data_IF_599667790706
#
_entry.id   IF_599667790706
#
_cell.length_a   1.000
_cell.length_b   1.000
_cell.length_c   1.000
_cell.angle_alpha   90.00
_cell.angle_beta   90.00
_cell.angle_gamma   90.00
#
_symmetry.space_group_name_H-M   'P 1'
#
loop_
_entity.id
_entity.type
_entity.pdbx_description
1 polymer ?
#
# COMPACT_ATOMS: atom_id res chain seq x y z
N UNK A 1 0.09 31.46 25.84
CA UNK A 1 -0.01 32.00 24.51
C UNK A 1 0.97 31.48 23.94
N UNK A 2 0.67 30.07 22.81
CA UNK A 2 1.75 29.35 22.37
C UNK A 2 1.41 30.62 20.95
N UNK A 3 2.61 31.11 20.84
CA UNK A 3 2.70 31.79 19.59
C UNK A 3 3.40 30.62 18.11
N UNK A 4 2.12 30.46 17.48
CA UNK A 4 2.44 29.45 16.13
C UNK A 4 2.90 30.05 15.47
N UNK A 5 4.15 30.15 15.14
CA UNK A 5 4.62 30.92 14.04
C UNK A 5 4.26 29.83 12.89
N UNK A 6 3.57 30.06 12.02
CA UNK A 6 3.48 29.78 10.64
C UNK A 6 4.29 29.10 10.17
N UNK A 7 5.57 28.07 9.88
CA UNK A 7 5.95 27.97 8.68
C UNK A 7 5.42 28.22 7.36
N UNK A 8 5.52 29.07 6.60
CA UNK A 8 4.51 29.95 5.75
C UNK A 8 4.83 28.18 4.61
N UNK A 9 3.57 27.42 4.64
CA UNK A 9 3.18 26.61 3.87
C UNK A 9 1.60 26.91 3.38
N UNK A 10 1.70 26.16 2.04
CA UNK A 10 0.06 26.13 1.23
C UNK A 10 0.14 25.19 0.73
N UNK A 11 -1.21 24.73 1.17
CA UNK A 11 -1.89 23.39 0.65
C UNK A 11 -2.73 23.64 -0.29
N UNK A 12 -2.98 23.15 -1.41
CA UNK A 12 -3.47 23.88 -2.77
C UNK A 12 -4.24 22.26 -3.35
N UNK A 13 -4.84 22.74 -4.18
CA UNK A 13 -5.23 21.65 -5.96
C UNK A 13 -4.93 22.01 -6.48
N UNK A 14 -4.62 21.18 -7.41
CA UNK A 14 -3.85 21.16 -8.74
C UNK A 14 -4.27 20.16 -10.03
N UNK A 15 -4.23 19.58 -11.02
CA UNK A 15 -3.79 18.93 -12.31
C UNK A 15 -2.65 18.48 -12.77
N UNK A 16 -2.98 17.30 -13.06
CA UNK A 16 -1.68 16.38 -13.69
C UNK A 16 -1.40 17.32 -14.66
N UNK A 17 -2.16 18.00 -15.54
CA UNK A 17 -1.69 19.39 -16.94
C UNK A 17 -1.07 20.08 -16.15
N UNK A 18 -1.67 20.66 -15.15
CA UNK A 18 -0.54 22.38 -14.57
C UNK A 18 0.44 21.94 -14.13
N UNK A 19 0.69 20.54 -13.17
CA UNK A 19 1.91 20.13 -12.72
C UNK A 19 2.96 19.79 -14.11
N UNK A 20 2.37 19.43 -15.21
CA UNK A 20 3.29 19.11 -16.20
C UNK A 20 4.10 20.59 -16.90
N UNK A 21 2.90 21.17 -16.90
CA UNK A 21 3.48 23.03 -17.73
C UNK A 21 4.76 23.10 -16.83
N UNK A 22 4.44 22.90 -15.41
CA UNK A 22 5.83 23.43 -14.96
C UNK A 22 6.80 22.70 -14.90
N UNK A 23 6.79 21.11 -15.01
CA UNK A 23 7.93 20.46 -15.61
C UNK A 23 8.53 20.89 -16.90
N UNK A 24 7.36 20.60 -17.80
CA UNK A 24 7.96 21.21 -19.14
C UNK A 24 9.02 22.81 -19.52
N UNK A 25 8.31 23.71 -19.08
CA UNK A 25 8.89 25.19 -18.05
C UNK A 25 10.42 24.85 -17.47
N UNK A 26 10.83 23.42 -17.14
CA UNK A 26 11.86 23.42 -16.14
C UNK A 26 11.67 24.09 -15.04
N UNK A 27 10.72 24.34 -14.19
CA UNK A 27 10.56 24.67 -13.08
C UNK A 27 10.59 23.93 -12.15
N UNK A 28 10.05 22.18 -12.13
CA UNK A 28 10.28 20.97 -11.10
C UNK A 28 11.54 20.94 -11.31
N UNK A 29 11.95 20.89 -10.20
CA UNK A 29 13.79 20.12 -9.80
C UNK A 29 13.51 18.82 -8.90
N UNK A 30 14.87 18.29 -9.07
CA UNK A 30 15.00 17.42 -8.13
C UNK A 30 16.24 18.04 -7.71
N UNK A 31 16.14 18.41 -6.36
CA UNK A 31 17.24 18.75 -5.44
C UNK A 31 18.71 18.41 -4.93
N UNK A 32 19.46 17.22 -5.54
CA UNK A 32 20.13 15.90 -4.56
C UNK A 32 20.23 16.61 -3.09
N UNK A 33 20.65 17.80 -2.88
CA UNK A 33 21.50 18.18 -1.77
C UNK A 33 20.13 17.85 -0.89
N UNK A 34 19.13 17.99 -0.77
CA UNK A 34 17.58 17.62 0.18
C UNK A 34 17.24 16.92 -0.22
N UNK A 35 17.46 16.21 -1.18
CA UNK A 35 16.74 14.78 -1.32
C UNK A 35 17.71 13.78 -0.96
N UNK A 36 17.30 12.45 -1.68
CA UNK A 36 18.67 10.88 -1.25
C UNK A 36 19.14 11.34 -2.78
N UNK A 37 20.53 10.97 -2.19
CA UNK A 37 21.16 11.25 -3.05
C UNK A 37 21.18 10.11 -3.91
N UNK A 38 22.02 10.38 -5.57
CA UNK A 38 22.21 10.34 -6.49
C UNK A 38 22.91 8.98 -6.74
N UNK A 39 22.51 7.54 -7.16
CA UNK A 39 23.48 6.55 -7.25
C UNK A 39 24.43 7.65 -8.68
N UNK A 40 26.06 7.11 -8.43
CA UNK A 40 26.94 7.38 -9.42
C UNK A 40 26.64 5.82 -10.24
N UNK A 41 26.09 5.68 -11.78
CA UNK A 41 26.56 5.03 -12.56
C UNK A 41 27.47 5.00 -13.67
N UNK A 42 28.29 3.72 -13.73
CA UNK A 42 29.59 3.82 -14.94
C UNK A 42 28.65 3.77 -15.88
N UNK A 43 28.91 4.10 -17.07
CA UNK A 43 28.52 3.52 -18.38
C UNK A 43 30.00 2.83 -18.90
N UNK A 44 29.84 2.64 -20.38
CA UNK A 44 31.07 2.16 -21.32
C UNK A 44 32.15 3.47 -21.34
N UNK A 45 32.09 4.50 -21.67
CA UNK A 45 32.71 5.92 -21.61
C UNK A 45 32.01 6.99 -21.24
N UNK A 46 31.45 6.82 -20.11
CA UNK A 46 31.30 7.75 -19.23
C UNK A 46 30.38 7.58 -18.01
N UNK A 47 30.50 8.54 -17.07
CA UNK A 47 29.58 8.04 -15.27
C UNK A 47 29.14 9.19 -15.33
N UNK A 48 27.46 9.29 -14.91
CA UNK A 48 26.26 9.97 -14.59
C UNK A 48 25.86 9.62 -13.69
N UNK A 49 25.28 10.88 -12.70
CA UNK A 49 24.13 10.27 -11.51
C UNK A 49 22.86 10.18 -11.96
N UNK A 50 22.29 8.76 -11.30
CA UNK A 50 20.77 8.60 -11.66
C UNK A 50 20.53 8.82 -10.17
N UNK A 51 18.86 9.11 -10.30
CA UNK A 51 18.21 9.10 -9.01
C UNK A 51 17.84 7.67 -8.82
N UNK A 52 17.63 7.13 -7.63
CA UNK A 52 17.21 5.51 -7.24
C UNK A 52 15.94 5.89 -7.18
N UNK A 53 15.41 5.28 -8.32
CA UNK A 53 13.82 5.13 -8.55
C UNK A 53 12.90 3.41 -7.90
N UNK A 54 12.45 3.84 -7.29
CA UNK A 54 11.70 2.39 -7.15
C UNK A 54 10.31 1.77 -8.13
N UNK A 55 10.93 1.92 -9.18
CA UNK A 55 10.26 1.04 -10.32
C UNK A 55 8.83 0.64 -10.06
N UNK A 56 8.80 -0.28 -8.77
CA UNK A 56 7.67 -1.40 -8.66
C UNK A 56 6.76 -0.56 -7.96
N UNK A 57 6.91 0.62 -7.33
CA UNK A 57 6.08 1.75 -6.90
C UNK A 57 5.76 2.55 -7.69
N UNK A 58 6.24 2.92 -8.80
CA UNK A 58 5.52 3.50 -9.40
C UNK A 58 5.01 2.75 -10.43
N UNK A 59 5.49 1.48 -10.90
CA UNK A 59 3.42 0.68 -11.63
C UNK A 59 3.01 0.58 -11.02
N UNK A 60 2.35 0.24 -9.05
CA UNK A 60 1.35 0.21 -8.54
C UNK A 60 1.22 1.41 -9.06
N UNK A 61 1.44 3.08 -8.94
CA UNK A 61 1.20 4.37 -8.95
C UNK A 61 0.27 3.96 -10.15
N UNK A 62 0.93 3.74 -11.18
CA UNK A 62 0.57 4.04 -12.72
C UNK A 62 -0.68 3.50 -12.67
N UNK A 63 -0.61 1.89 -12.21
CA UNK A 63 -1.83 1.12 -12.09
C UNK A 63 -3.13 1.71 -11.57
N UNK A 64 -3.06 2.30 -10.57
CA UNK A 64 -3.82 3.00 -9.85
C UNK A 64 -4.77 3.93 -10.23
N UNK A 65 -4.03 5.03 -10.82
CA UNK A 65 -4.27 6.09 -12.36
C UNK A 65 -5.16 5.36 -13.41
N UNK A 66 -4.32 4.03 -13.95
CA UNK A 66 -5.58 3.72 -14.71
C UNK A 66 -6.81 3.13 -14.72
N UNK A 67 -7.03 2.26 -13.44
CA UNK A 67 -7.97 1.91 -12.58
C UNK A 67 -8.88 2.67 -12.85
N UNK A 68 -8.41 4.19 -12.42
CA UNK A 68 -9.44 5.31 -11.50
C UNK A 68 -9.20 4.95 -10.29
N UNK A 69 -8.41 3.82 -9.72
CA UNK A 69 -8.59 3.74 -8.32
C UNK A 69 -7.71 4.67 -6.93
N UNK A 70 -6.79 5.59 -8.00
CA UNK A 70 -5.61 6.40 -7.07
C UNK A 70 -6.45 7.48 -6.49
N UNK A 71 -6.08 7.56 -5.05
CA UNK A 71 -6.76 8.44 -4.36
C UNK A 71 -5.57 9.76 -4.42
N UNK A 72 -5.80 10.33 -4.77
CA UNK A 72 -4.79 11.98 -4.55
C UNK A 72 -4.52 12.52 -3.35
N UNK A 73 -3.27 12.41 -2.98
CA UNK A 73 -2.27 12.50 -1.99
C UNK A 73 -1.17 13.50 -2.40
N UNK A 74 -1.09 14.01 -1.62
CA UNK A 74 -0.23 15.53 -1.11
C UNK A 74 1.40 15.22 -2.09
N UNK A 75 1.76 16.26 -2.94
CA UNK A 75 2.74 16.25 -3.88
C UNK A 75 3.81 17.09 -2.89
N UNK A 76 4.62 17.30 -2.20
CA UNK A 76 5.45 18.62 -1.44
C UNK A 76 6.64 19.18 -2.51
N UNK A 77 6.45 20.09 -2.59
CA UNK A 77 7.38 21.10 -2.84
C UNK A 77 8.37 22.07 -1.81
N UNK A 78 9.70 22.63 -1.80
CA UNK A 78 10.19 23.58 -1.50
C UNK A 78 10.35 24.82 -2.50
N UNK A 79 9.84 25.83 -2.13
CA UNK A 79 10.78 27.27 -2.39
C UNK A 79 11.43 27.70 -0.94
N UNK A 80 12.43 28.45 -1.62
CA UNK A 80 13.51 29.26 -0.78
C UNK A 80 12.77 30.38 -0.27
N UNK A 81 13.31 30.50 1.08
CA UNK A 81 11.78 31.63 1.76
C UNK A 81 11.98 32.56 1.52
N UNK A 82 12.51 33.49 0.68
CA UNK A 82 13.03 34.63 0.21
C UNK A 82 12.42 35.21 -0.82
N UNK A 83 11.45 34.18 -1.57
CA UNK A 83 11.13 34.08 -2.57
C UNK A 83 9.77 35.52 -2.65
N UNK A 84 9.75 36.26 -3.46
CA UNK A 84 8.47 37.02 -3.43
C UNK A 84 7.22 36.44 -3.92
N UNK A 85 6.20 36.03 -3.57
CA UNK A 85 4.97 35.63 -3.43
C UNK A 85 3.65 36.34 -3.20
N UNK A 86 2.84 36.41 -3.28
CA UNK A 86 1.39 36.80 -2.79
C UNK A 86 -0.09 35.45 -2.86
N UNK A 87 -0.51 35.77 -1.75
CA UNK A 87 -1.47 34.65 -1.26
C UNK A 87 -2.86 35.60 -1.32
N UNK A 88 -3.77 35.56 -2.24
CA UNK A 88 -4.83 36.27 -2.15
C UNK A 88 -6.47 35.51 -2.61
N UNK A 89 -7.18 35.59 -2.25
CA UNK A 89 -8.58 34.95 -2.23
C UNK A 89 -8.31 33.09 -2.89
N UNK A 90 -7.29 32.61 -1.63
CA UNK A 90 -7.03 31.68 -2.24
C UNK A 90 -6.06 31.17 -3.49
N UNK A 91 -5.57 32.15 -3.79
CA UNK A 91 -4.63 31.90 -5.18
C UNK A 91 -3.31 32.06 -4.65
N UNK A 92 -2.36 31.27 -4.54
CA UNK A 92 -0.88 31.38 -4.60
C UNK A 92 0.00 32.14 -5.91
N UNK A 93 0.47 33.03 -5.88
CA UNK A 93 1.23 33.48 -6.94
C UNK A 93 2.86 33.85 -6.75
N UNK A 94 3.59 33.35 -7.17
CA UNK A 94 4.66 33.55 -7.75
C UNK A 94 5.54 34.85 -8.30
N UNK A 95 6.01 35.94 -7.83
CA UNK A 95 6.11 36.97 -8.81
C UNK A 95 8.01 37.29 -8.91
N UNK A 96 8.47 35.89 -8.96
CA UNK A 96 9.88 35.78 -9.72
C UNK A 96 9.92 34.30 -10.26
N UNK A 97 10.72 34.08 -10.89
CA UNK A 97 11.31 32.71 -11.16
C UNK A 97 12.00 32.12 -10.69
N UNK A 98 11.02 31.12 -10.07
CA UNK A 98 12.07 30.16 -9.04
C UNK A 98 11.78 28.56 -8.93
N UNK A 99 12.96 27.55 -8.72
CA UNK A 99 12.88 26.42 -8.82
C UNK A 99 11.75 25.84 -7.55
N UNK A 100 10.93 24.77 -7.97
CA UNK A 100 10.29 23.92 -6.95
C UNK A 100 10.90 22.69 -6.68
N UNK A 101 11.69 22.78 -5.82
CA UNK A 101 11.93 21.49 -5.57
C UNK A 101 11.60 20.11 -4.58
N UNK A 102 10.97 19.11 -5.33
CA UNK A 102 10.47 18.03 -5.18
C UNK A 102 10.85 17.62 -4.35
N UNK A 103 10.11 18.14 -2.63
CA UNK A 103 10.31 17.12 -1.00
C UNK A 103 9.75 15.49 -1.13
N UNK A 104 8.67 15.62 -1.36
CA UNK A 104 8.04 14.22 -1.39
C UNK A 104 7.21 13.87 -2.14
N UNK A 105 6.79 12.41 -2.84
CA UNK A 105 5.54 12.62 -3.64
C UNK A 105 6.97 12.21 -4.99
N UNK A 106 7.89 11.89 -5.21
CA UNK A 106 8.54 11.72 -6.53
C UNK A 106 8.59 10.52 -7.27
N UNK A 107 8.33 9.50 -7.06
CA UNK A 107 7.22 8.06 -7.50
C UNK A 107 5.73 8.42 -7.63
N UNK A 108 4.84 9.13 -7.25
CA UNK A 108 3.13 9.69 -7.58
C UNK A 108 4.34 10.40 -8.86
N UNK A 109 4.88 11.53 -8.65
CA UNK A 109 5.48 12.35 -9.59
C UNK A 109 6.19 11.94 -10.98
N UNK A 110 6.63 10.43 -11.24
CA UNK A 110 7.14 9.54 -12.20
C UNK A 110 6.33 9.51 -12.68
N UNK A 111 5.33 9.00 -12.32
CA UNK A 111 4.39 7.78 -12.34
C UNK A 111 3.06 8.85 -13.32
N UNK A 112 2.31 9.77 -12.77
CA UNK A 112 1.75 10.58 -13.74
C UNK A 112 2.67 11.48 -14.81
N UNK A 113 3.89 11.62 -14.83
CA UNK A 113 4.70 12.20 -15.78
C UNK A 113 4.48 10.69 -16.84
N UNK A 114 4.60 9.80 -16.59
CA UNK A 114 4.68 8.70 -17.59
C UNK A 114 3.34 8.54 -18.24
N UNK A 115 2.27 8.26 -17.61
CA UNK A 115 1.02 8.67 -18.54
C UNK A 115 0.53 9.58 -18.69
N UNK A 116 0.86 10.93 -18.54
CA UNK A 116 0.91 12.19 -19.30
C UNK A 116 1.49 11.79 -21.05
N UNK A 117 2.67 11.43 -20.81
CA UNK A 117 3.46 11.29 -21.77
C UNK A 117 3.03 10.24 -22.85
N UNK A 118 1.94 9.47 -22.27
CA UNK A 118 1.50 8.40 -23.44
C UNK A 118 -0.02 8.83 -23.49
N UNK A 119 -0.29 9.86 -23.33
CA UNK A 119 -1.70 10.26 -23.33
C UNK A 119 -1.78 11.91 -22.80
N UNK A 120 -1.45 13.12 -23.38
CA UNK A 120 -1.65 14.31 -23.00
C UNK A 120 -3.16 14.68 -22.68
N UNK A 121 -3.88 13.66 -23.11
CA UNK A 121 -5.66 14.40 -22.22
C UNK A 121 -5.40 13.71 -20.76
N UNK A 122 -4.40 13.15 -20.42
CA UNK A 122 -4.48 12.14 -19.16
C UNK A 122 -4.34 13.58 -18.19
N UNK A 123 -5.96 13.79 -17.52
CA UNK A 123 -5.85 14.94 -16.18
C UNK A 123 -6.41 14.09 -15.40
N UNK A 124 -5.30 14.44 -13.92
CA UNK A 124 -5.85 13.60 -13.05
C UNK A 124 -5.90 14.75 -11.83
N UNK A 125 -6.87 15.22 -10.83
CA UNK A 125 -6.77 15.95 -9.54
C UNK A 125 -5.68 15.39 -8.90
N UNK A 126 -4.98 16.62 -8.50
CA UNK A 126 -3.85 15.88 -7.42
C UNK A 126 -3.54 17.66 -6.11
N UNK A 127 -3.31 16.79 -4.96
CA UNK A 127 -3.09 17.46 -3.91
C UNK A 127 -1.58 17.94 -4.12
N UNK A 128 -1.16 19.64 -3.96
CA UNK A 128 -0.07 19.56 -3.70
C UNK A 128 0.27 20.55 -2.17
N UNK A 129 1.20 20.69 -1.41
CA UNK A 129 2.08 21.27 -0.12
C UNK A 129 3.05 22.20 -0.82
N UNK A 130 2.66 23.14 -0.83
CA UNK A 130 4.17 24.20 -1.06
C UNK A 130 4.92 24.74 0.46
N UNK A 131 5.95 24.66 0.12
CA UNK A 131 7.01 25.35 1.94
C UNK A 131 7.78 26.48 1.19
N UNK A 132 7.34 27.23 2.17
CA UNK A 132 8.45 28.49 2.29
C UNK A 132 9.93 28.01 3.21
N UNK A 133 10.96 27.35 2.69
CA UNK A 133 11.90 27.47 3.96
C UNK A 133 13.13 26.86 3.27
N UNK A 134 14.29 27.46 4.02
CA UNK A 134 15.72 26.94 3.84
C UNK A 134 16.41 25.17 3.88
N UNK A 135 17.40 25.37 3.25
CA UNK A 135 17.60 23.80 2.86
C UNK A 135 17.60 23.09 4.43
N UNK A 136 17.96 23.85 5.52
CA UNK A 136 18.38 23.22 6.69
C UNK A 136 16.74 22.16 7.03
N UNK A 137 15.87 23.13 6.83
CA UNK A 137 14.36 22.84 7.57
C UNK A 137 14.05 21.66 6.08
N UNK A 138 13.88 21.63 4.68
CA UNK A 138 13.92 21.18 3.86
C UNK A 138 14.54 19.63 4.40
N UNK A 139 15.74 19.58 4.82
CA UNK A 139 16.52 18.14 5.01
C UNK A 139 15.54 17.09 6.59
N UNK A 140 14.89 18.75 7.17
CA UNK A 140 14.74 18.12 8.43
C UNK A 140 13.09 17.43 8.11
N UNK A 141 12.64 17.98 7.54
CA UNK A 141 11.05 17.49 6.61
C UNK A 141 11.46 16.31 6.08
N UNK A 142 12.22 15.72 5.43
CA UNK A 142 12.39 14.79 4.59
C UNK A 142 12.83 13.57 5.46
N UNK A 143 13.46 13.92 6.59
CA UNK A 143 13.91 13.48 7.83
C UNK A 143 12.72 12.75 8.35
N UNK A 144 12.06 13.51 9.00
CA UNK A 144 10.54 13.52 9.74
C UNK A 144 10.08 12.28 8.88
N UNK A 145 9.82 12.98 7.70
CA UNK A 145 8.43 11.45 6.90
C UNK A 145 9.27 10.56 6.78
N UNK A 146 10.83 10.07 6.27
CA UNK A 146 11.10 8.88 7.01
C UNK A 146 11.01 8.53 8.36
N UNK A 147 10.78 9.11 9.04
CA UNK A 147 10.65 8.66 10.76
C UNK A 147 9.19 7.60 10.34
N UNK A 148 8.09 7.88 9.70
CA UNK A 148 6.85 6.98 9.35
C UNK A 148 6.84 5.67 9.59
N UNK A 149 6.13 5.01 11.11
CA UNK A 149 5.76 3.73 10.70
C UNK A 149 5.21 3.36 9.49
N UNK A 150 5.94 2.26 8.87
CA UNK A 150 5.24 1.74 7.68
C UNK A 150 4.56 0.60 8.38
N UNK A 151 3.42 0.49 7.76
CA UNK A 151 2.07 -0.64 7.44
C UNK A 151 3.03 -1.92 7.34
N UNK A 152 2.58 -2.84 8.18
CA UNK A 152 3.22 -4.15 8.07
C UNK A 152 2.61 -4.53 6.38
N UNK A 153 3.21 -5.28 5.56
CA UNK A 153 3.08 -5.41 4.10
C UNK A 153 1.55 -6.31 4.22
N UNK A 154 1.46 -6.86 5.22
CA UNK A 154 0.18 -7.70 5.03
C UNK A 154 -0.74 -7.09 5.19
N UNK A 155 -0.70 -5.86 6.22
CA UNK A 155 -1.81 -5.21 6.47
C UNK A 155 -2.57 -4.14 5.27
N UNK A 156 -1.20 -3.52 4.93
CA UNK A 156 -1.27 -2.85 3.64
C UNK A 156 -1.99 -3.56 1.88
N UNK A 157 -1.74 -4.84 2.31
CA UNK A 157 -2.36 -6.00 1.36
C UNK A 157 -4.00 -6.07 1.26
N UNK A 158 -4.02 -6.26 2.60
CA UNK A 158 -5.21 -6.35 2.86
C UNK A 158 -6.50 -5.26 2.74
N UNK A 159 -5.37 -3.79 2.71
CA UNK A 159 -6.20 -2.44 2.60
C UNK A 159 -6.67 -2.58 0.81
N UNK A 160 -6.03 -3.10 0.04
CA UNK A 160 -6.04 -2.85 -1.44
C UNK A 160 -7.87 -3.68 -2.01
N UNK A 161 -8.54 -2.87 -1.69
CA UNK A 161 -9.72 -3.57 -2.40
C UNK A 161 -9.61 -3.97 -3.86
N UNK A 162 -8.97 -4.05 -4.63
CA UNK A 162 -8.88 -4.91 -5.86
C UNK A 162 -8.06 -6.21 -5.93
N UNK A 163 -7.35 -6.69 -4.39
CA UNK A 163 -6.86 -7.52 -4.51
C UNK A 163 -7.98 -8.84 -4.36
N UNK A 164 -7.67 -10.43 -5.31
CA UNK A 164 -8.83 -10.78 -4.79
C UNK A 164 -9.07 -11.68 -4.04
N UNK A 165 -8.22 -11.65 -2.99
CA UNK A 165 -8.04 -12.61 -1.23
C UNK A 165 -8.94 -11.19 -0.48
N UNK A 166 -9.08 -10.01 -1.18
CA UNK A 166 -9.64 -9.08 -0.11
C UNK A 166 -11.07 -8.75 -0.88
N UNK A 167 -11.14 -8.96 -1.68
CA UNK A 167 -12.68 -9.40 -2.13
C UNK A 167 -13.33 -10.59 -1.94
N UNK A 168 -12.49 -11.75 -2.22
CA UNK A 168 -13.28 -12.42 -1.35
C UNK A 168 -13.24 -13.03 0.11
N UNK A 169 -12.82 -11.66 1.01
CA UNK A 169 -12.37 -12.23 2.18
C UNK A 169 -13.87 -11.19 2.82
N UNK A 170 -14.13 -10.55 2.25
CA UNK A 170 -15.40 -9.65 2.24
C UNK A 170 -16.60 -10.34 1.90
N UNK A 171 -16.23 -11.16 0.99
CA UNK A 171 -18.42 -11.57 0.96
C UNK A 171 -18.31 -13.28 2.32
N UNK A 172 -16.64 -13.55 2.68
CA UNK A 172 -16.77 -14.30 3.93
C UNK A 172 -17.34 -13.59 5.55
N UNK A 173 -16.77 -12.23 5.02
CA UNK A 173 -16.95 -11.62 6.44
C UNK A 173 -18.63 -11.31 6.82
N UNK A 174 -19.54 -10.86 5.13
CA UNK A 174 -20.62 -10.82 5.39
C UNK A 174 -21.27 -12.04 5.35
N UNK A 175 -21.12 -13.32 5.65
CA UNK A 175 -21.57 -14.43 6.33
C UNK A 175 -21.09 -15.10 7.66
N UNK A 176 -20.13 -14.97 7.92
CA UNK A 176 -19.54 -15.30 9.14
C UNK A 176 -19.48 -14.20 10.35
N UNK A 177 -19.53 -12.63 9.98
CA UNK A 177 -19.33 -11.83 10.77
C UNK A 177 -18.44 -11.03 10.54
N UNK A 178 -18.76 -9.22 10.79
CA UNK A 178 -17.03 -8.40 10.99
C UNK A 178 -16.58 -8.58 11.94
N UNK A 179 -17.16 -8.60 13.06
CA UNK A 179 -16.65 -9.26 14.52
C UNK A 179 -15.92 -10.03 14.67
N UNK A 180 -15.81 -11.05 14.02
CA UNK A 180 -15.36 -12.43 13.93
C UNK A 180 -14.05 -12.31 13.59
N UNK A 181 -14.08 -11.44 11.90
CA UNK A 181 -13.50 -11.69 10.74
C UNK A 181 -13.01 -9.76 10.78
N UNK A 182 -11.86 -9.55 11.50
CA UNK A 182 -10.92 -8.04 11.15
C UNK A 182 -9.66 -8.25 11.75
N UNK A 183 -9.02 -7.24 11.47
CA UNK A 183 -8.01 -6.44 11.83
C UNK A 183 -7.13 -7.39 13.20
N UNK A 184 -8.44 -6.82 14.70
CA UNK A 184 -8.42 -7.61 15.85
C UNK A 184 -9.19 -8.75 16.34
N UNK A 185 -10.41 -9.13 15.16
CA UNK A 185 -10.97 -10.00 15.15
C UNK A 185 -10.34 -11.17 15.63
N UNK A 186 -10.93 -12.28 16.07
CA UNK A 186 -11.35 -13.70 15.99
C UNK A 186 -10.12 -14.59 15.43
N UNK A 187 -10.79 -13.75 14.32
CA UNK A 187 -9.69 -14.76 12.98
C UNK A 187 -8.93 -13.35 12.42
N UNK A 188 -7.94 -12.84 12.46
CA UNK A 188 -7.47 -12.01 11.63
C UNK A 188 -7.17 -12.13 10.04
N UNK A 189 -7.81 -10.71 10.03
CA UNK A 189 -8.28 -10.67 8.73
C UNK A 189 -7.00 -10.26 7.33
N UNK A 190 -5.63 -9.50 8.09
CA UNK A 190 -4.70 -9.64 7.02
C UNK A 190 -3.94 -10.56 7.02
N UNK A 191 -4.04 -11.90 8.01
CA UNK A 191 -3.46 -13.59 7.55
C UNK A 191 -4.77 -14.29 6.82
N UNK A 192 -6.14 -13.90 7.13
CA UNK A 192 -6.66 -14.43 6.47
C UNK A 192 -6.85 -14.46 4.94
N UNK A 193 -6.79 -13.11 4.35
CA UNK A 193 -6.74 -12.45 2.38
C UNK A 193 -4.85 -13.26 2.62
N UNK A 194 -3.92 -13.09 3.30
CA UNK A 194 -2.81 -13.91 2.93
C UNK A 194 -3.10 -14.85 2.63
N UNK A 195 -3.71 -16.02 3.27
CA UNK A 195 -4.26 -17.72 3.01
C UNK A 195 -5.04 -17.64 2.09
N UNK A 196 -5.73 -17.02 1.75
CA UNK A 196 -6.80 -16.99 0.63
C UNK A 196 -6.06 -16.99 -0.94
N UNK A 197 -4.82 -15.88 -1.24
CA UNK A 197 -4.09 -15.38 -1.98
C UNK A 197 -3.47 -16.52 -2.27
N UNK A 198 -2.61 -17.09 -1.51
CA UNK A 198 -1.86 -18.08 -1.79
C UNK A 198 -2.16 -19.85 -1.74
N UNK A 199 -3.86 -19.77 -1.31
CA UNK A 199 -4.27 -21.31 -1.14
C UNK A 199 -5.50 -21.13 -2.69
N UNK A 200 -6.14 -20.14 -2.78
CA UNK A 200 -7.34 -20.10 -3.58
C UNK A 200 -6.87 -19.18 -4.85
N UNK A 201 -6.28 -18.57 -4.84
CA UNK A 201 -6.00 -17.50 -5.70
C UNK A 201 -4.88 -17.92 -7.11
N UNK A 202 -5.10 -18.38 -8.13
CA UNK A 202 -4.24 -18.73 -8.93
C UNK A 202 -3.58 -17.43 -9.76
N UNK A 203 -2.33 -16.90 -9.92
CA UNK A 203 -1.80 -16.36 -10.75
C UNK A 203 -2.55 -16.62 -12.22
N UNK A 204 -2.49 -15.36 -13.00
CA UNK A 204 -3.14 -15.33 -14.30
C UNK A 204 -4.08 -15.78 -14.84
N UNK A 205 -5.27 -16.10 -13.60
CA UNK A 205 -6.58 -16.20 -14.17
C UNK A 205 -7.72 -15.03 -13.51
N UNK A 206 -8.76 -14.54 -14.67
CA UNK A 206 -9.48 -13.93 -14.22
C UNK A 206 -10.24 -14.57 -12.96
N UNK A 207 -10.99 -13.66 -12.05
CA UNK A 207 -11.91 -13.69 -11.08
C UNK A 207 -12.95 -12.83 -11.44
N UNK A 208 -14.67 -13.35 -12.06
CA UNK A 208 -15.69 -13.10 -12.03
C UNK A 208 -16.14 -13.09 -11.11
N UNK A 209 -17.41 -12.52 -10.28
CA UNK A 209 -17.99 -12.39 -9.06
C UNK A 209 -18.30 -13.67 -8.77
N UNK A 210 -18.87 -14.20 -9.49
CA UNK A 210 -19.45 -15.60 -9.86
C UNK A 210 -18.52 -16.55 -9.17
N UNK A 211 -17.28 -16.87 -9.34
CA UNK A 211 -15.62 -17.42 -8.77
C UNK A 211 -15.61 -16.85 -7.69
N UNK A 212 -15.59 -15.60 -7.43
CA UNK A 212 -15.53 -15.00 -5.67
C UNK A 212 -15.99 -15.42 -4.73
N UNK A 213 -17.63 -15.64 -5.67
CA UNK A 213 -18.80 -16.09 -4.37
C UNK A 213 -18.39 -17.07 -4.19
N UNK A 214 -18.39 -18.45 -4.81
CA UNK A 214 -18.16 -19.86 -4.92
C UNK A 214 -17.03 -19.93 -3.59
N UNK A 215 -15.72 -19.54 -4.17
CA UNK A 215 -14.69 -19.62 -3.17
C UNK A 215 -15.17 -19.06 -1.82
N UNK A 216 -15.32 -17.96 -1.63
CA UNK A 216 -15.94 -17.74 -0.61
C UNK A 216 -16.97 -18.30 0.11
N UNK A 217 -18.05 -18.75 -0.43
CA UNK A 217 -18.39 -19.76 0.53
C UNK A 217 -18.55 -21.20 0.97
N UNK A 218 -17.32 -21.58 0.15
CA UNK A 218 -16.64 -22.64 0.31
C UNK A 218 -15.87 -22.88 1.59
N UNK A 219 -15.46 -21.34 1.82
CA UNK A 219 -14.24 -21.19 3.01
C UNK A 219 -15.34 -20.72 3.60
N UNK A 220 -16.51 -20.15 4.11
CA UNK A 220 -17.50 -20.01 5.20
C UNK A 220 -17.68 -21.38 5.65
N UNK A 221 -18.57 -22.20 4.44
CA UNK A 221 -18.60 -23.71 5.18
C UNK A 221 -17.62 -24.25 6.00
N UNK A 222 -16.70 -24.01 5.55
CA UNK A 222 -15.22 -24.72 6.35
C UNK A 222 -15.29 -24.15 7.66
N UNK A 223 -15.43 -22.93 7.88
CA UNK A 223 -15.46 -22.24 9.10
C UNK A 223 -16.33 -22.40 9.76
N UNK A 224 -17.67 -22.55 9.11
CA UNK A 224 -18.55 -23.05 9.75
C UNK A 224 -18.84 -24.87 10.50
N UNK A 225 -18.55 -25.64 9.90
CA UNK A 225 -18.27 -26.91 9.88
C UNK A 225 -17.73 -26.48 11.51
N UNK A 226 -16.27 -26.12 11.43
CA UNK A 226 -15.60 -26.36 12.72
C UNK A 226 -16.06 -25.13 13.95
N UNK A 227 -17.12 -24.28 13.43
CA UNK A 227 -17.62 -23.52 14.72
C UNK A 227 -18.80 -23.97 15.29
N UNK A 228 -19.68 -25.63 14.33
CA UNK A 228 -20.70 -26.10 14.71
C UNK A 228 -19.90 -27.16 15.98
N UNK A 229 -18.90 -27.69 16.07
CA UNK A 229 -18.63 -28.78 16.87
C UNK A 229 -17.64 -28.33 17.82
N UNK A 230 -16.95 -27.04 17.77
CA UNK A 230 -16.19 -26.12 18.87
C UNK A 230 -16.46 -24.56 18.59
N UNK A 231 -17.98 -24.56 19.24
CA UNK A 231 -18.20 -22.73 19.56
C UNK A 231 -17.56 -22.12 20.29
N UNK A 232 -16.94 -22.77 21.09
CA UNK A 232 -15.57 -21.68 22.06
C UNK A 232 -14.56 -21.44 21.32
N UNK A 233 -14.53 -21.72 19.97
CA UNK A 233 -13.35 -21.21 19.46
C UNK A 233 -13.77 -19.51 19.13
N UNK A 234 -15.23 -19.45 19.32
CA UNK A 234 -15.54 -18.01 19.01
C UNK A 234 -15.13 -17.00 20.19
N UNK A 235 -14.78 -17.74 21.97
CA UNK A 235 -14.61 -16.75 22.87
C UNK A 235 -13.22 -16.57 23.27
N UNK A 236 -12.44 -16.54 22.09
CA UNK A 236 -10.99 -16.33 22.03
C UNK A 236 -10.20 -16.04 20.55
N UNK A 237 -9.64 -14.99 20.21
CA UNK A 237 -8.68 -14.44 18.73
C UNK A 237 -8.13 -15.97 18.76
N UNK A 238 -8.09 -16.57 17.69
CA UNK A 238 -7.05 -17.53 17.02
C UNK A 238 -5.99 -17.33 16.83
N UNK A 239 -4.71 -18.00 17.75
CA UNK A 239 -3.60 -18.15 17.03
C UNK A 239 -3.16 -17.91 15.41
N UNK A 240 -2.26 -17.58 15.36
CA UNK A 240 -1.38 -17.28 13.58
C UNK A 240 -1.28 -18.88 12.93
N UNK A 241 -0.33 -19.35 14.26
CA UNK A 241 0.05 -20.92 14.01
C UNK A 241 -1.11 -21.77 13.82
N UNK A 242 -2.51 -21.87 14.90
CA UNK A 242 -3.41 -22.53 14.48
C UNK A 242 -4.44 -22.29 13.33
N UNK A 243 -4.84 -20.92 13.11
CA UNK A 243 -4.66 -20.33 11.52
C UNK A 243 -4.32 -20.70 10.66
N UNK A 244 -2.90 -21.03 10.54
CA UNK A 244 -2.15 -21.09 9.49
C UNK A 244 -2.91 -22.97 8.99
N UNK A 245 -2.64 -23.79 10.38
CA UNK A 245 -2.60 -25.27 9.86
C UNK A 245 -3.67 -25.25 9.97
N UNK A 246 -5.00 -24.71 9.81
CA UNK A 246 -6.53 -24.91 9.90
C UNK A 246 -6.56 -24.31 8.61
N UNK A 247 -6.66 -23.48 7.40
CA UNK A 247 -6.57 -23.67 6.23
C UNK A 247 -5.91 -23.94 5.51
N UNK A 248 -4.55 -24.44 5.98
CA UNK A 248 -3.78 -24.60 5.00
C UNK A 248 -4.47 -26.70 5.08
N UNK A 249 -5.05 -27.26 6.08
CA UNK A 249 -5.26 -28.72 5.88
C UNK A 249 -6.47 -28.12 5.29
N UNK A 250 -7.73 -27.47 5.60
CA UNK A 250 -8.58 -27.59 5.24
C UNK A 250 -8.84 -27.14 3.05
N UNK A 251 -7.80 -26.31 2.81
CA UNK A 251 -7.59 -26.41 1.21
C UNK A 251 -6.77 -27.71 0.94
N UNK A 252 -5.93 -27.98 1.71
CA UNK A 252 -4.65 -28.96 0.81
C UNK A 252 -5.25 -30.72 1.20
N UNK A 253 -6.07 -31.02 2.16
CA UNK A 253 -6.36 -32.19 3.03
C UNK A 253 -7.90 -32.11 2.60
N UNK A 254 -8.48 -31.76 2.21
CA UNK A 254 -9.58 -31.37 1.97
C UNK A 254 -10.54 -32.06 3.87
N UNK A 255 -9.74 -32.03 4.88
CA UNK A 255 -10.29 -31.77 6.64
C UNK A 255 -11.87 -30.59 6.81
N UNK A 256 -12.77 -31.21 6.97
CA UNK A 256 -13.66 -30.01 7.83
C UNK A 256 -13.95 -30.94 9.58
N UNK A 257 -14.69 -30.04 10.06
CA UNK A 257 -15.30 -29.96 10.64
C UNK A 257 -14.42 -30.73 12.33
N UNK A 258 -14.95 -32.01 13.17
CA UNK A 258 -13.98 -32.01 13.73
C UNK A 258 -12.52 -32.48 13.63
N UNK A 259 -12.57 -32.85 12.24
CA UNK A 259 -11.33 -33.53 11.79
C UNK A 259 -10.56 -32.30 11.71
N UNK A 260 -10.49 -31.63 10.88
CA UNK A 260 -9.97 -30.13 10.48
C UNK A 260 -9.54 -29.68 11.93
N UNK A 261 -10.66 -29.30 12.94
CA UNK A 261 -9.85 -28.87 14.36
C UNK A 261 -9.16 -29.77 14.95
N UNK A 262 -9.03 -30.99 15.04
CA UNK A 262 -8.26 -32.23 15.42
C UNK A 262 -6.91 -31.76 15.11
N UNK A 263 -6.64 -31.70 13.59
CA UNK A 263 -5.72 -31.46 13.05
C UNK A 263 -4.97 -30.16 13.22
N UNK A 264 -5.45 -29.12 12.79
CA UNK A 264 -5.17 -27.61 13.52
C UNK A 264 -4.40 -27.51 14.92
N UNK A 265 -5.32 -27.94 15.76
CA UNK A 265 -4.95 -27.92 17.52
C UNK A 265 -3.24 -28.95 17.26
N UNK A 266 -3.62 -29.95 17.10
CA UNK A 266 -2.59 -31.07 17.17
C UNK A 266 -1.18 -30.65 16.38
N UNK A 267 -1.66 -29.73 15.51
CA UNK A 267 -0.07 -29.21 14.50
C UNK A 267 0.39 -27.81 14.87
N UNK A 268 0.03 -27.03 15.32
CA UNK A 268 -0.26 -25.59 15.38
C UNK A 268 1.27 -24.98 15.86
N UNK A 269 2.06 -26.25 16.40
CA UNK A 269 3.22 -26.21 17.17
C UNK A 269 4.19 -25.79 16.00
N UNK A 270 3.93 -26.53 14.57
CA UNK A 270 4.74 -26.91 13.81
C UNK A 270 4.69 -25.30 12.74
N UNK A 271 3.68 -24.68 13.11
CA UNK A 271 3.44 -23.04 12.33
C UNK A 271 4.36 -21.99 13.59
N UNK A 272 4.22 -22.20 14.67
CA UNK A 272 4.57 -21.53 15.88
C UNK A 272 6.28 -20.38 15.24
N UNK A 273 5.65 -19.18 15.49
CA UNK A 273 6.36 -17.94 15.23
C UNK A 273 6.30 -17.87 13.97
N UNK A 274 5.84 -18.30 13.15
CA UNK A 274 5.91 -18.12 11.54
C UNK A 274 5.07 -16.88 11.16
N UNK A 275 5.91 -15.45 10.50
CA UNK A 275 5.06 -14.18 10.85
C UNK A 275 4.11 -14.14 9.44
N UNK A 276 3.38 -13.61 9.62
CA UNK A 276 2.48 -13.41 8.03
C UNK A 276 2.87 -13.43 7.08
N UNK A 277 3.84 -12.18 7.01
CA UNK A 277 4.76 -11.37 5.82
C UNK A 277 5.82 -12.21 5.11
N UNK A 278 6.40 -13.48 6.23
CA UNK A 278 7.07 -14.61 5.77
C UNK A 278 6.58 -16.11 5.15
N UNK A 279 5.20 -15.72 5.39
CA UNK A 279 3.94 -16.83 4.55
C UNK A 279 3.92 -16.91 3.22
N UNK A 280 4.87 -18.72 2.43
CA UNK A 280 4.91 -18.64 1.22
C UNK A 280 4.19 -19.78 0.85
N UNK A 281 3.06 -19.43 -0.52
CA UNK A 281 3.11 -21.46 -0.63
C UNK A 281 4.13 -22.48 -0.66
N UNK A 282 5.53 -22.23 -0.70
CA UNK A 282 6.61 -23.12 -0.82
C UNK A 282 6.44 -23.41 1.06
N UNK A 283 6.97 -22.60 1.82
CA UNK A 283 7.01 -22.33 3.46
C UNK A 283 5.48 -23.54 4.03
N UNK A 284 4.10 -23.19 3.30
CA UNK A 284 2.76 -23.53 4.05
C UNK A 284 2.96 -25.28 3.07
N UNK A 285 3.24 -25.59 2.13
CA UNK A 285 3.33 -27.11 1.66
C UNK A 285 4.46 -27.48 2.75
N UNK A 286 5.14 -27.06 3.14
CA UNK A 286 6.60 -27.90 4.06
C UNK A 286 5.69 -28.21 5.53
N UNK A 287 5.13 -26.74 5.86
CA UNK A 287 4.82 -27.30 7.32
C UNK A 287 3.17 -28.69 7.31
N UNK A 288 2.73 -28.65 6.13
CA UNK A 288 1.77 -29.88 6.02
C UNK A 288 2.13 -30.90 5.65
N UNK A 289 3.51 -30.86 5.41
CA UNK A 289 3.41 -31.99 4.44
C UNK A 289 4.11 -33.87 5.81
N UNK A 290 4.00 -32.84 6.52
CA UNK A 290 4.47 -33.86 8.21
C UNK A 290 2.97 -34.74 8.56
#
# INVERSE_FOLDING_TARGET
>A
MVEIIPEEQYIGKTTVKELMKLRDAQIINYNADTQRKMTLKRGKDFEYYQITLNHKAVDKITELYRTGDYIPNTITFNIPPETDFKYENGRLTINEPVKFDLLDGYHRYVAMSNEYNLDDNFDYPMEIRVKFTNEENAKQFIYQEDQRTPLLKSDSNAMNKNDIGVKICKFIKGRIGSDIINQNGIISEPLLVKLINLLYVKHNMSYGRSKIVTIANAISDVIESVLLVKPDLLDNKWENSFTIMFFGAASQKNLTGKDLYNYANDNQNIAKGVKTEQLTLKKLNRLLAI
#
